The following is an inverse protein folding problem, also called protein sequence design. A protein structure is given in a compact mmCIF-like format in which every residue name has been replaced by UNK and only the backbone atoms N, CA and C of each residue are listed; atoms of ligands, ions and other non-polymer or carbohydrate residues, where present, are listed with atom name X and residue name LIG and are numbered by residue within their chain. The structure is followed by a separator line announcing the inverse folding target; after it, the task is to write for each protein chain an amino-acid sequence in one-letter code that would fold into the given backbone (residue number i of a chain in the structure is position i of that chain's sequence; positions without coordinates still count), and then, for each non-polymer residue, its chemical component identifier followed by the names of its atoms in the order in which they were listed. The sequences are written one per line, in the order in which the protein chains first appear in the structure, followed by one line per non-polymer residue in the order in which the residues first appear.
data_IF_933375689191
#
_entry.id   IF_933375689191
#
_cell.length_a   1.000
_cell.length_b   1.000
_cell.length_c   1.000
_cell.angle_alpha   90.00
_cell.angle_beta   90.00
_cell.angle_gamma   90.00
#
_symmetry.space_group_name_H-M   'P 1'
#
loop_
_entity.id
_entity.type
_entity.pdbx_description
1 polymer ?
#
# COMPACT_ATOMS: atom_id res chain seq x y z
N UNK A 1 -9.53 -25.44 -30.44
CA UNK A 1 -11.38 -25.80 -30.28
C UNK A 1 -11.41 -26.41 -28.78
N UNK A 2 -12.24 -26.17 -27.72
CA UNK A 2 -12.46 -26.51 -26.61
C UNK A 2 -11.34 -26.71 -25.87
N UNK A 3 -11.33 -26.62 -24.61
CA UNK A 3 -12.32 -26.08 -23.73
C UNK A 3 -13.07 -26.59 -22.93
N UNK A 4 -13.05 -26.81 -21.57
CA UNK A 4 -13.54 -27.52 -19.94
C UNK A 4 -13.88 -28.89 -20.00
N UNK A 5 -13.60 -29.17 -19.06
CA UNK A 5 -14.24 -28.85 -18.33
C UNK A 5 -13.41 -30.02 -16.49
N UNK A 6 -13.07 -29.21 -15.82
CA UNK A 6 -12.35 -30.05 -14.39
C UNK A 6 -13.51 -29.23 -13.02
N UNK A 7 -14.52 -30.65 -12.86
CA UNK A 7 -15.43 -30.32 -11.99
C UNK A 7 -14.75 -30.85 -10.70
N UNK A 8 -14.65 -29.95 -9.65
CA UNK A 8 -14.42 -30.23 -8.30
C UNK A 8 -15.14 -30.43 -7.32
N UNK A 9 -16.20 -31.92 -6.66
CA UNK A 9 -17.01 -31.99 -6.03
C UNK A 9 -16.68 -31.26 -4.42
N UNK A 10 -17.90 -30.38 -4.45
CA UNK A 10 -17.75 -30.25 -2.51
C UNK A 10 -19.14 -31.05 -2.23
N UNK A 11 -18.82 -32.18 -1.18
CA UNK A 11 -19.48 -33.39 -0.79
C UNK A 11 -20.94 -32.38 0.52
N UNK A 12 -21.84 -32.76 -0.04
CA UNK A 12 -22.75 -32.05 1.36
C UNK A 12 -23.33 -33.20 1.47
N UNK A 13 -22.92 -33.84 3.06
CA UNK A 13 -23.86 -34.88 3.72
C UNK A 13 -25.20 -33.92 4.71
N UNK A 14 -26.11 -34.36 4.26
CA UNK A 14 -27.57 -34.02 5.10
C UNK A 14 -27.53 -34.92 6.51
N UNK A 15 -28.52 -34.52 6.93
CA UNK A 15 -29.46 -34.79 7.98
C UNK A 15 -30.95 -34.68 7.92
N UNK A 16 -31.46 -34.90 7.30
CA UNK A 16 -32.88 -34.81 7.30
C UNK A 16 -33.83 -34.17 9.22
N UNK A 17 -34.52 -33.66 9.36
CA UNK A 17 -36.04 -34.32 8.87
C UNK A 17 -36.74 -33.85 10.41
N UNK A 18 -37.82 -32.81 10.22
CA UNK A 18 -39.44 -33.41 9.75
C UNK A 18 -40.43 -32.26 10.64
N UNK A 19 -40.97 -31.42 9.77
CA UNK A 19 -42.59 -31.33 10.00
C UNK A 19 -42.75 -30.12 11.18
N UNK A 20 -43.81 -29.31 10.54
CA UNK A 20 -45.05 -28.82 10.20
C UNK A 20 -46.26 -28.16 10.49
N UNK A 21 -46.35 -27.36 9.48
CA UNK A 21 -47.58 -26.35 10.25
C UNK A 21 -47.87 -25.11 9.72
N UNK A 22 -48.57 -24.50 8.39
CA UNK A 22 -49.55 -23.14 8.01
C UNK A 22 -49.67 -22.76 9.27
N UNK A 23 -49.40 -21.17 8.27
CA UNK A 23 -51.16 -20.36 7.90
C UNK A 23 -51.07 -19.18 7.34
N UNK A 24 -51.51 -19.11 6.27
CA UNK A 24 -51.77 -17.37 5.68
C UNK A 24 -53.04 -16.56 6.69
N UNK A 25 -52.85 -15.56 7.04
CA UNK A 25 -53.65 -14.67 7.40
C UNK A 25 -53.08 -13.15 7.02
N UNK A 26 -53.62 -12.29 6.12
CA UNK A 26 -53.74 -11.32 5.79
C UNK A 26 -55.27 -10.75 6.86
N UNK A 27 -55.73 -9.29 7.29
CA UNK A 27 -56.51 -8.64 6.56
C UNK A 27 -55.99 -7.06 6.66
N UNK A 28 -56.01 -6.42 6.20
CA UNK A 28 -56.55 -5.06 6.17
C UNK A 28 -56.90 -4.31 7.46
N UNK A 29 -56.66 -2.74 7.66
CA UNK A 29 -57.35 -1.85 7.18
C UNK A 29 -56.98 -0.69 7.98
N UNK A 30 -56.96 0.80 7.37
CA UNK A 30 -57.19 2.23 7.83
C UNK A 30 -56.15 3.00 8.81
N UNK A 31 -55.60 3.87 9.03
CA UNK A 31 -56.14 5.37 8.09
C UNK A 31 -55.01 5.91 8.02
N UNK A 32 -55.42 7.05 6.70
CA UNK A 32 -54.64 8.49 6.76
C UNK A 32 -54.45 9.27 8.49
N UNK A 33 -53.33 10.20 8.31
CA UNK A 33 -53.30 11.43 8.85
C UNK A 33 -52.07 11.68 8.81
N UNK A 34 -51.68 12.47 7.43
CA UNK A 34 -51.04 14.31 7.37
C UNK A 34 -49.18 14.01 8.02
N UNK A 35 -48.54 14.66 6.66
CA UNK A 35 -46.75 14.91 7.30
C UNK A 35 -46.82 15.87 8.16
N UNK A 36 -45.82 16.48 8.53
CA UNK A 36 -44.92 17.18 8.56
C UNK A 36 -43.59 17.45 7.74
N UNK A 37 -43.56 18.37 6.58
CA UNK A 37 -42.55 18.30 6.06
C UNK A 37 -41.74 19.23 7.10
N UNK A 38 -40.49 18.45 7.19
CA UNK A 38 -39.49 19.11 7.94
C UNK A 38 -38.25 18.61 7.42
N UNK A 39 -37.59 19.61 6.36
CA UNK A 39 -36.50 19.01 6.16
C UNK A 39 -35.42 20.01 7.12
N UNK A 40 -34.73 18.58 7.64
CA UNK A 40 -33.58 18.76 8.37
C UNK A 40 -32.43 18.25 7.30
N UNK A 41 -32.13 19.36 6.41
CA UNK A 41 -31.06 19.46 5.89
C UNK A 41 -29.99 19.78 6.62
N UNK A 42 -29.30 18.55 7.19
CA UNK A 42 -28.22 18.78 8.17
C UNK A 42 -27.23 19.92 7.63
N UNK A 43 -27.08 20.57 8.71
CA UNK A 43 -25.90 21.78 8.60
C UNK A 43 -24.84 21.07 8.85
N UNK A 44 -24.02 20.83 7.59
CA UNK A 44 -22.70 20.85 7.65
C UNK A 44 -22.06 21.76 8.09
N UNK A 45 -21.58 21.67 9.31
CA UNK A 45 -20.86 22.68 10.28
C UNK A 45 -19.89 23.15 9.56
N UNK A 46 -19.62 24.41 9.45
CA UNK A 46 -18.30 25.36 8.75
C UNK A 46 -17.22 24.75 9.05
N UNK A 47 -17.31 24.15 10.77
CA UNK A 47 -16.29 23.87 11.02
C UNK A 47 -15.77 22.12 10.92
N UNK A 48 -16.68 21.45 9.77
CA UNK A 48 -16.29 20.21 9.30
C UNK A 48 -15.91 20.63 7.88
N UNK A 49 -16.64 21.58 7.53
CA UNK A 49 -16.01 21.87 6.04
C UNK A 49 -14.15 22.55 6.40
N UNK A 50 -14.17 23.26 7.45
CA UNK A 50 -12.69 23.63 7.22
C UNK A 50 -11.94 22.95 7.88
N UNK A 51 -11.97 21.64 8.65
CA UNK A 51 -11.17 20.74 8.92
C UNK A 51 -11.19 19.63 7.66
N UNK A 52 -12.03 19.95 6.85
CA UNK A 52 -11.99 18.96 5.54
C UNK A 52 -11.00 19.92 4.38
N UNK A 53 -10.67 20.95 4.44
CA UNK A 53 -9.75 21.82 3.49
C UNK A 53 -8.48 21.37 4.20
N UNK A 54 -7.95 21.73 5.63
CA UNK A 54 -7.26 21.46 6.18
C UNK A 54 -6.57 20.14 6.01
N UNK A 55 -7.24 19.03 6.08
CA UNK A 55 -6.96 17.47 5.71
C UNK A 55 -6.60 17.41 4.34
N UNK A 56 -6.88 17.97 3.63
CA UNK A 56 -6.32 18.25 2.04
C UNK A 56 -5.09 18.69 1.58
N UNK A 57 -4.86 20.42 2.19
CA UNK A 57 -3.72 20.80 2.21
C UNK A 57 -2.44 20.15 3.13
N UNK A 58 -2.72 19.39 4.02
CA UNK A 58 -2.01 18.52 4.67
C UNK A 58 -1.51 17.69 3.87
N UNK A 59 -2.28 16.64 3.25
CA UNK A 59 -1.96 15.46 2.03
C UNK A 59 -1.28 15.94 0.85
N UNK A 60 -1.25 17.35 0.62
CA UNK A 60 -0.56 18.17 -0.47
C UNK A 60 0.74 17.97 -0.03
N UNK A 61 0.95 18.59 1.58
CA UNK A 61 2.15 19.38 1.76
C UNK A 61 3.26 18.14 2.11
N UNK A 62 2.46 16.93 2.74
CA UNK A 62 3.11 15.76 2.98
C UNK A 62 3.60 15.28 1.79
N UNK A 63 3.37 14.97 0.99
CA UNK A 63 3.13 14.29 -0.75
C UNK A 63 4.49 15.65 -1.35
N UNK A 64 4.66 16.58 -0.78
CA UNK A 64 5.78 17.54 -1.66
C UNK A 64 6.85 17.30 -0.84
N UNK A 65 6.95 17.35 0.28
CA UNK A 65 8.04 17.18 1.49
C UNK A 65 8.55 16.09 1.31
N UNK A 66 7.82 14.59 1.07
CA UNK A 66 8.50 13.67 0.82
C UNK A 66 9.35 13.67 -0.79
N UNK A 67 8.75 13.84 -1.46
CA UNK A 67 9.02 13.70 -2.90
C UNK A 67 10.68 15.24 -2.72
N UNK A 68 10.64 16.17 -1.79
CA UNK A 68 11.68 17.07 -1.90
C UNK A 68 13.05 16.13 -0.57
N UNK A 69 12.79 15.61 -0.24
CA UNK A 69 13.65 14.68 0.90
C UNK A 69 14.01 13.49 0.12
N UNK A 70 13.59 13.23 -0.66
CA UNK A 70 14.21 11.93 -1.66
C UNK A 70 15.13 12.49 -3.01
N UNK A 71 14.72 13.35 -3.21
CA UNK A 71 15.52 14.75 -3.98
C UNK A 71 17.12 15.19 -3.43
N UNK A 72 16.68 15.61 -1.76
CA UNK A 72 17.79 16.20 -0.66
C UNK A 72 19.06 14.82 -1.15
N UNK A 73 18.59 13.88 -0.11
CA UNK A 73 19.23 12.50 -0.31
C UNK A 73 19.91 12.00 -1.92
N UNK A 74 19.77 12.29 -2.66
CA UNK A 74 19.98 11.88 -3.43
C UNK A 74 21.55 12.73 -4.00
N UNK A 75 21.23 14.07 -3.83
CA UNK A 75 22.06 15.02 -3.99
C UNK A 75 22.94 15.39 -3.17
N UNK A 76 23.11 14.69 -1.96
CA UNK A 76 23.76 14.42 -1.10
C UNK A 76 24.66 12.92 -1.24
N UNK A 77 23.80 11.95 -1.56
CA UNK A 77 25.07 11.01 -2.16
C UNK A 77 25.99 11.34 -3.08
N UNK A 78 25.31 12.18 -4.07
CA UNK A 78 26.62 12.70 -5.04
C UNK A 78 27.78 13.72 -4.58
N UNK A 79 27.44 14.86 -3.35
CA UNK A 79 28.30 15.08 -2.99
C UNK A 79 29.53 14.32 -2.09
N UNK A 80 29.22 13.67 -1.40
CA UNK A 80 30.03 12.50 -0.73
C UNK A 80 30.73 12.40 -1.24
N UNK A 81 30.46 11.75 -3.01
CA UNK A 81 31.30 10.56 -3.68
C UNK A 81 32.25 11.76 -4.35
N UNK A 82 31.94 12.97 -4.30
CA UNK A 82 33.34 14.03 -5.29
C UNK A 82 33.92 14.42 -4.00
N UNK A 83 33.71 14.87 -3.25
CA UNK A 83 34.68 14.90 -2.15
C UNK A 83 36.33 14.41 -2.15
N UNK A 84 37.29 15.69 -2.84
CA UNK A 84 38.63 15.05 -2.40
C UNK A 84 39.16 14.96 -1.24
N UNK A 85 39.23 13.66 -0.86
CA UNK A 85 40.22 13.21 0.28
C UNK A 85 40.32 12.10 0.73
N UNK A 86 39.50 11.09 0.05
CA UNK A 86 39.25 9.44 0.56
C UNK A 86 40.43 8.97 0.56
N UNK A 87 41.34 8.77 1.34
CA UNK A 87 42.50 7.63 1.43
C UNK A 87 42.27 6.34 1.06
N UNK A 88 42.45 5.75 0.09
CA UNK A 88 41.79 4.24 -0.04
C UNK A 88 42.11 3.39 1.25
N UNK A 89 40.60 3.63 2.10
CA UNK A 89 40.77 2.28 3.33
C UNK A 89 40.85 0.97 2.30
N UNK A 90 41.18 -0.28 3.31
CA UNK A 90 41.27 -1.22 2.82
C UNK A 90 39.83 -2.23 3.12
N UNK A 91 38.64 -2.50 1.85
CA UNK A 91 37.29 -2.40 2.25
C UNK A 91 37.59 -3.68 3.34
N UNK A 92 37.38 -3.43 3.99
CA UNK A 92 36.78 -3.91 5.33
C UNK A 92 34.90 -4.34 5.00
N UNK A 93 34.67 -5.07 4.79
CA UNK A 93 33.34 -5.71 4.61
C UNK A 93 32.11 -5.18 5.43
N UNK A 94 31.30 -5.03 5.41
CA UNK A 94 30.63 -4.05 6.29
C UNK A 94 30.41 -5.54 7.71
N UNK A 95 30.70 -5.67 8.39
CA UNK A 95 29.99 -6.95 9.81
C UNK A 95 28.54 -7.04 9.28
N UNK A 96 28.36 -8.28 9.99
CA UNK A 96 27.23 -8.30 10.48
C UNK A 96 26.19 -7.74 12.09
N UNK A 97 27.38 -7.21 12.98
CA UNK A 97 27.18 -6.49 13.69
C UNK A 97 26.74 -5.13 13.77
N UNK A 98 27.60 -4.46 13.07
CA UNK A 98 27.71 -3.21 12.40
C UNK A 98 25.87 -3.34 11.79
N UNK A 99 25.25 -4.00 10.77
CA UNK A 99 23.87 -4.08 10.66
C UNK A 99 22.67 -4.54 11.62
N UNK A 100 23.19 -5.34 12.32
CA UNK A 100 22.02 -5.49 13.85
C UNK A 100 21.98 -4.60 14.16
N UNK A 101 23.10 -3.19 14.37
CA UNK A 101 22.72 -2.01 15.55
C UNK A 101 21.88 -0.92 14.77
N UNK A 102 21.74 -1.28 13.55
CA UNK A 102 20.17 -0.38 13.24
C UNK A 102 19.41 -0.82 13.11
N UNK A 103 18.77 -2.08 14.09
CA UNK A 103 18.02 -2.57 14.20
C UNK A 103 16.94 -3.32 13.29
N UNK A 104 17.84 -4.10 12.62
CA UNK A 104 16.76 -4.48 11.34
C UNK A 104 15.53 -4.90 12.01
N UNK A 105 14.34 -5.06 10.90
CA UNK A 105 13.11 -5.94 11.61
C UNK A 105 13.57 -7.31 11.13
N UNK A 106 12.88 -8.28 11.77
CA UNK A 106 12.89 -9.80 11.38
C UNK A 106 11.66 -9.93 10.67
N UNK A 107 11.67 -11.19 10.15
CA UNK A 107 10.21 -11.43 8.65
C UNK A 107 10.06 -12.71 8.49
N UNK A 108 8.64 -13.42 9.32
CA UNK A 108 8.72 -14.79 9.00
C UNK A 108 7.51 -15.13 8.45
N UNK A 109 6.25 -14.38 8.62
CA UNK A 109 5.09 -14.61 7.05
C UNK A 109 5.19 -13.27 6.97
N UNK A 110 3.76 -13.19 5.83
CA UNK A 110 2.91 -12.16 5.84
C UNK A 110 1.51 -11.94 5.69
N UNK A 111 0.72 -11.30 6.55
CA UNK A 111 -0.88 -11.39 6.16
C UNK A 111 -1.07 -10.44 5.30
N UNK A 112 -0.39 -9.26 5.21
CA UNK A 112 -1.40 -8.35 4.12
C UNK A 112 0.36 -8.05 3.03
N UNK A 113 -0.09 -8.33 1.50
CA UNK A 113 1.18 -8.36 0.94
C UNK A 113 2.07 -7.07 0.74
N UNK A 114 1.90 -6.06 1.21
CA UNK A 114 2.55 -4.98 1.71
C UNK A 114 3.98 -5.39 3.20
N UNK A 115 3.29 -5.92 3.48
CA UNK A 115 4.40 -6.75 5.13
C UNK A 115 5.64 -7.30 4.56
N UNK A 116 5.58 -7.85 3.30
CA UNK A 116 6.77 -8.47 3.05
C UNK A 116 7.31 -7.37 1.89
N UNK A 117 6.61 -6.44 1.55
CA UNK A 117 7.23 -5.32 0.60
C UNK A 117 7.83 -4.43 1.22
N UNK A 118 7.55 -4.31 2.35
CA UNK A 118 7.70 -3.01 3.88
C UNK A 118 9.03 -3.75 3.76
N UNK A 119 9.00 -4.73 4.15
CA UNK A 119 9.92 -5.45 5.62
C UNK A 119 11.43 -5.32 4.56
N UNK A 120 11.28 -5.39 2.75
CA UNK A 120 12.10 -5.61 1.64
C UNK A 120 12.37 -4.17 1.42
N UNK A 121 12.00 -2.90 1.45
CA UNK A 121 12.28 -1.32 1.34
C UNK A 121 13.19 -1.18 2.74
N UNK A 122 12.51 -1.72 3.49
CA UNK A 122 13.66 -1.51 5.20
C UNK A 122 14.87 -2.09 5.17
N UNK A 123 14.72 -3.20 4.84
CA UNK A 123 16.21 -3.94 5.22
C UNK A 123 17.17 -3.44 3.73
N UNK A 124 16.49 -3.37 2.56
CA UNK A 124 17.05 -2.64 1.28
C UNK A 124 18.27 -0.99 2.34
N UNK A 125 17.15 -0.34 2.43
CA UNK A 125 17.59 0.77 3.67
C UNK A 125 18.49 0.65 4.82
N UNK A 126 18.12 -0.14 4.85
CA UNK A 126 19.12 -0.24 6.56
C UNK A 126 20.22 -0.85 5.77
N UNK A 127 20.30 -1.83 4.57
CA UNK A 127 21.66 -2.32 3.88
C UNK A 127 22.48 -1.27 3.26
N UNK A 128 21.66 -0.10 2.62
CA UNK A 128 22.18 0.59 1.96
C UNK A 128 23.26 1.85 2.69
N UNK A 129 22.15 2.27 3.80
CA UNK A 129 23.00 3.27 4.92
C UNK A 129 24.15 2.56 5.67
N UNK A 130 24.78 1.12 6.07
CA UNK A 130 26.15 0.49 5.96
C UNK A 130 26.86 0.51 5.31
N UNK A 131 26.20 0.64 3.93
CA UNK A 131 26.85 0.08 2.75
C UNK A 131 27.56 -1.39 2.17
N UNK A 132 26.57 -2.44 2.02
CA UNK A 132 26.71 -3.68 2.26
C UNK A 132 27.28 -4.03 0.75
N UNK A 133 28.27 -4.94 0.26
CA UNK A 133 28.04 -5.77 -1.03
C UNK A 133 26.85 -6.13 -1.15
N UNK A 134 26.43 -6.72 -2.34
CA UNK A 134 25.35 -7.46 -2.78
C UNK A 134 25.60 -9.18 -1.89
N UNK A 135 26.77 -9.20 -1.91
CA UNK A 135 26.71 -10.79 -0.95
C UNK A 135 26.35 -10.41 0.20
N UNK A 136 26.85 -9.10 0.70
CA UNK A 136 26.16 -8.99 2.17
C UNK A 136 25.07 -8.92 2.30
N UNK A 137 24.58 -8.00 1.47
CA UNK A 137 22.92 -7.66 1.50
C UNK A 137 22.27 -9.05 1.72
N UNK A 138 22.39 -9.85 1.36
CA UNK A 138 21.70 -11.25 0.62
C UNK A 138 22.10 -11.54 2.09
N UNK A 139 23.45 -12.28 2.64
CA UNK A 139 23.41 -12.98 3.75
C UNK A 139 22.93 -12.34 4.93
N UNK A 140 22.90 -11.04 4.46
CA UNK A 140 22.29 -10.26 6.46
C UNK A 140 20.75 -10.17 6.07
N UNK A 141 19.99 -10.01 4.74
CA UNK A 141 18.62 -10.03 5.13
C UNK A 141 18.35 -11.62 5.37
N UNK A 142 19.04 -12.56 4.80
CA UNK A 142 18.55 -13.97 4.75
C UNK A 142 18.57 -14.16 6.69
N UNK A 143 19.57 -13.53 7.35
CA UNK A 143 19.69 -13.65 8.64
C UNK A 143 18.48 -13.17 9.43
N UNK A 144 18.15 -12.12 9.16
CA UNK A 144 16.40 -11.67 9.24
C UNK A 144 15.50 -12.48 8.90
N UNK A 145 14.82 -13.32 8.28
CA UNK A 145 14.73 -14.75 7.45
C UNK A 145 14.02 -15.32 8.76
N UNK A 146 12.78 -15.41 9.22
CA UNK A 146 12.64 -16.67 10.54
C UNK A 146 11.62 -17.57 10.04
N UNK A 147 10.81 -18.23 11.34
CA UNK A 147 10.28 -19.16 10.67
C UNK A 147 9.94 -19.79 9.25
N UNK A 148 8.56 -20.08 8.60
CA UNK A 148 8.04 -19.89 7.13
C UNK A 148 9.06 -19.41 6.05
N UNK A 149 9.50 -17.79 6.29
CA UNK A 149 10.55 -17.23 5.50
C UNK A 149 12.23 -17.63 5.70
N UNK A 150 12.59 -18.16 6.66
CA UNK A 150 13.25 -19.17 6.69
C UNK A 150 13.87 -20.07 6.16
N UNK A 151 12.50 -20.96 6.23
CA UNK A 151 12.30 -22.35 5.66
C UNK A 151 12.36 -22.32 4.36
N UNK A 152 11.63 -21.35 3.89
CA UNK A 152 11.94 -21.13 2.50
C UNK A 152 13.50 -20.51 1.82
N UNK A 153 13.62 -19.90 2.92
CA UNK A 153 15.44 -19.74 2.04
C UNK A 153 16.34 -20.52 2.43
N UNK A 154 16.24 -21.70 2.92
CA UNK A 154 16.76 -22.71 2.84
C UNK A 154 16.69 -23.63 1.54
N UNK A 155 15.07 -23.68 1.40
CA UNK A 155 14.78 -24.42 0.17
C UNK A 155 15.03 -23.73 -0.94
N UNK A 156 15.59 -22.54 -1.00
CA UNK A 156 15.78 -21.65 -2.13
C UNK A 156 17.39 -22.14 -2.58
N UNK A 157 18.29 -21.63 -1.69
CA UNK A 157 19.74 -22.30 -1.52
C UNK A 157 19.86 -23.43 -2.21
N UNK A 158 19.18 -24.23 -1.48
CA UNK A 158 19.19 -25.70 -1.90
C UNK A 158 19.00 -26.20 -3.29
N UNK A 159 18.04 -25.54 -3.58
CA UNK A 159 17.64 -25.86 -5.27
C UNK A 159 18.06 -24.99 -6.19
N UNK A 160 19.12 -23.78 -6.01
CA UNK A 160 19.65 -22.91 -6.90
C UNK A 160 21.36 -23.58 -7.04
N UNK A 161 21.73 -23.53 -8.22
CA UNK A 161 22.75 -23.93 -8.71
C UNK A 161 23.74 -23.53 -7.92
N UNK A 162 24.82 -24.38 -7.16
CA UNK A 162 26.08 -24.57 -6.57
C UNK A 162 26.98 -23.32 -6.79
N UNK A 163 27.22 -23.02 -8.07
CA UNK A 163 28.37 -22.45 -8.83
C UNK A 163 27.57 -20.79 -9.42
N UNK A 164 26.27 -20.39 -8.86
CA UNK A 164 25.72 -19.28 -8.95
C UNK A 164 25.38 -18.43 -7.77
N UNK A 165 26.31 -17.24 -7.73
CA UNK A 165 26.01 -16.43 -6.71
C UNK A 165 24.71 -15.73 -6.81
N UNK A 166 24.02 -16.02 -5.53
CA UNK A 166 22.64 -15.17 -5.55
C UNK A 166 22.77 -13.90 -4.82
N UNK A 167 23.06 -13.00 -6.17
CA UNK A 167 22.57 -11.35 -6.01
C UNK A 167 21.44 -10.75 -5.10
N UNK A 168 22.21 -9.68 -5.03
CA UNK A 168 20.58 -8.72 -4.18
C UNK A 168 19.44 -8.82 -5.11
N UNK A 169 19.71 -8.86 -6.63
CA UNK A 169 18.54 -8.32 -7.46
C UNK A 169 17.85 -10.49 -7.49
N UNK A 170 18.48 -11.24 -7.37
CA UNK A 170 18.04 -12.38 -7.42
C UNK A 170 17.27 -12.47 -6.01
N UNK A 171 17.74 -12.22 -5.06
CA UNK A 171 17.09 -12.24 -3.46
C UNK A 171 15.90 -11.38 -3.62
N UNK A 172 15.94 -10.13 -4.12
CA UNK A 172 14.58 -9.48 -4.48
C UNK A 172 13.08 -10.14 -5.30
N UNK A 173 13.82 -11.01 -6.39
CA UNK A 173 12.82 -11.45 -7.35
C UNK A 173 11.93 -12.73 -6.88
N UNK A 174 13.14 -13.35 -6.08
CA UNK A 174 12.50 -14.62 -5.32
C UNK A 174 11.98 -14.06 -4.45
N UNK A 175 12.14 -13.39 -3.59
CA UNK A 175 11.60 -12.93 -2.23
C UNK A 175 10.17 -12.67 -2.75
N UNK A 176 10.00 -11.57 -3.41
CA UNK A 176 8.95 -11.22 -3.95
C UNK A 176 7.85 -11.87 -4.92
N UNK A 177 8.53 -12.88 -5.52
CA UNK A 177 7.53 -14.17 -5.84
C UNK A 177 6.91 -14.83 -4.67
N UNK A 178 7.81 -15.03 -3.71
CA UNK A 178 7.32 -15.78 -2.42
C UNK A 178 6.67 -15.41 -2.00
N UNK A 179 6.69 -13.90 -1.96
CA UNK A 179 5.86 -13.35 -0.20
C UNK A 179 4.70 -12.36 -0.89
N UNK A 180 4.75 -11.87 -2.46
CA UNK A 180 3.85 -10.93 -2.69
C UNK A 180 2.97 -11.45 -3.43
N UNK A 181 1.90 -12.24 -3.28
CA UNK A 181 0.90 -12.72 -4.22
C UNK A 181 0.38 -11.93 -5.00
N UNK A 182 0.85 -12.01 -6.31
CA UNK A 182 -0.02 -10.83 -7.21
C UNK A 182 -1.36 -10.81 -7.58
N UNK A 183 -1.76 -11.72 -7.37
CA UNK A 183 -3.57 -11.86 -7.02
C UNK A 183 -4.09 -10.90 -5.86
N UNK A 184 -3.54 -10.82 -4.28
CA UNK A 184 -4.00 -10.11 -3.56
C UNK A 184 -3.38 -8.55 -4.10
N UNK A 185 -2.43 -8.26 -4.67
CA UNK A 185 -1.97 -7.14 -5.25
C UNK A 185 -2.65 -6.75 -5.97
N UNK A 186 -3.12 -7.44 -6.70
CA UNK A 186 -4.45 -6.69 -7.93
C UNK A 186 -5.65 -6.25 -7.46
N UNK A 187 -5.67 -7.51 -6.70
CA UNK A 187 -6.95 -6.97 -5.80
C UNK A 187 -7.09 -5.42 -4.98
N UNK A 188 -6.37 -5.10 -4.94
CA UNK A 188 -5.42 -4.19 -3.39
C UNK A 188 -5.53 -3.06 -4.61
N UNK A 189 -4.76 -3.26 -5.99
CA UNK A 189 -4.55 -2.15 -6.80
C UNK A 189 -5.50 -1.58 -7.72
N UNK A 190 -7.16 -2.79 -7.80
CA UNK A 190 -8.67 -2.35 -7.97
C UNK A 190 -8.79 -1.91 -7.38
N UNK A 191 -8.76 -1.85 -5.87
CA UNK A 191 -9.63 -1.34 -5.18
C UNK A 191 -9.23 0.40 -4.88
N UNK A 192 -8.22 0.45 -5.32
CA UNK A 192 -7.35 1.63 -5.52
C UNK A 192 -8.28 2.86 -6.67
N UNK A 193 -8.15 2.17 -7.34
CA UNK A 193 -8.43 2.43 -8.89
C UNK A 193 -9.72 2.95 -8.52
N UNK A 194 -11.14 1.92 -7.97
CA UNK A 194 -12.32 2.41 -7.70
C UNK A 194 -12.77 2.83 -6.83
N UNK A 195 -11.42 3.62 -5.95
CA UNK A 195 -11.89 4.21 -4.77
C UNK A 195 -12.56 5.80 -4.91
N UNK A 196 -13.33 5.49 -3.81
CA UNK A 196 -14.18 6.55 -3.75
C UNK A 196 -14.36 7.40 -2.57
N UNK A 197 -14.82 8.59 -2.01
CA UNK A 197 -14.85 9.36 -1.17
C UNK A 197 -16.40 8.64 -0.40
N UNK A 198 -17.27 9.03 -1.37
CA UNK A 198 -18.61 8.48 -1.39
C UNK A 198 -19.72 9.31 0.16
N UNK A 199 -19.72 8.34 0.99
CA UNK A 199 -20.38 8.56 2.33
C UNK A 199 -19.44 8.84 3.31
N UNK A 200 -17.93 8.86 3.35
CA UNK A 200 -16.87 8.33 3.89
C UNK A 200 -16.60 9.94 4.51
N UNK A 201 -15.88 10.48 5.89
CA UNK A 201 -15.48 11.33 5.75
C UNK A 201 -14.30 11.78 5.21
N UNK A 202 -13.93 12.84 5.16
CA UNK A 202 -12.49 13.13 4.17
C UNK A 202 -11.22 12.31 5.14
N UNK A 203 -11.33 12.51 6.18
CA UNK A 203 -9.75 11.99 6.74
C UNK A 203 -9.79 10.42 6.40
N UNK A 204 -10.75 9.89 6.84
CA UNK A 204 -11.01 8.22 6.16
C UNK A 204 -10.84 8.14 4.80
N UNK A 205 -11.24 8.78 3.67
CA UNK A 205 -10.94 8.82 2.63
C UNK A 205 -9.16 9.09 2.24
N UNK A 206 -8.65 10.19 2.66
CA UNK A 206 -7.47 10.57 2.67
C UNK A 206 -6.30 9.07 3.13
N UNK A 207 -7.02 8.69 4.43
CA UNK A 207 -6.39 7.28 5.02
C UNK A 207 -6.41 6.16 4.03
N UNK A 208 -7.33 5.76 3.19
CA UNK A 208 -7.72 4.87 2.57
C UNK A 208 -7.08 5.16 0.93
N UNK A 209 -6.58 6.53 0.63
CA UNK A 209 -6.14 6.80 -0.51
C UNK A 209 -4.09 6.66 -0.25
N UNK A 210 -4.02 7.26 0.71
CA UNK A 210 -3.07 7.17 1.05
C UNK A 210 -2.04 5.58 1.04
N UNK A 211 -3.28 4.45 1.97
CA UNK A 211 -2.87 3.72 2.62
C UNK A 211 -3.13 2.16 1.05
N UNK A 212 -4.17 2.39 0.14
CA UNK A 212 -4.00 1.78 -0.99
C UNK A 212 -2.93 2.27 -2.06
N UNK A 213 -2.86 3.49 -2.24
CA UNK A 213 -2.13 4.23 -3.54
C UNK A 213 -0.86 3.34 -3.31
N UNK A 214 -0.25 2.36 -2.37
CA UNK A 214 1.07 2.11 -2.25
C UNK A 214 0.71 0.86 -3.35
N UNK A 215 -0.37 0.11 -3.70
CA UNK A 215 -0.21 -0.87 -4.56
C UNK A 215 -0.60 -0.67 -5.77
N UNK A 216 -0.36 0.59 -6.19
CA UNK A 216 -0.70 1.53 -7.83
C UNK A 216 -0.18 2.52 -7.98
N UNK A 217 1.76 1.99 -7.56
CA UNK A 217 2.41 3.60 -7.88
C UNK A 217 2.54 4.04 -9.27
N UNK A 218 2.40 3.35 -10.53
CA UNK A 218 1.91 4.02 -11.79
C UNK A 218 0.79 4.92 -11.58
N UNK A 219 0.15 4.71 -11.17
CA UNK A 219 -1.55 5.16 -11.04
C UNK A 219 -1.05 6.74 -10.00
N UNK A 220 -0.09 6.62 -9.31
CA UNK A 220 0.33 8.02 -8.65
C UNK A 220 1.79 8.74 -8.87
N UNK A 221 2.38 8.17 -9.65
CA UNK A 221 3.89 8.24 -9.86
C UNK A 221 4.12 9.66 -10.11
N UNK A 222 3.44 10.63 -10.50
CA UNK A 222 3.77 11.89 -10.69
C UNK A 222 2.71 12.95 -9.12
N UNK A 223 2.91 13.70 -9.29
CA UNK A 223 2.34 14.83 -8.43
C UNK A 223 0.98 15.27 -8.89
N UNK A 224 1.17 15.25 -10.22
CA UNK A 224 -0.04 15.80 -11.14
C UNK A 224 -1.25 14.30 -11.01
N UNK A 225 -0.79 13.22 -11.54
CA UNK A 225 -1.87 11.95 -11.12
C UNK A 225 -2.41 11.64 -10.02
N UNK A 226 -1.15 11.79 -9.21
CA UNK A 226 -1.87 11.21 -7.72
C UNK A 226 -2.96 12.38 -7.32
N UNK A 227 -2.27 13.80 -7.70
CA UNK A 227 -3.60 15.06 -7.17
C UNK A 227 -5.22 14.73 -8.09
N UNK A 228 -4.32 14.49 -9.60
CA UNK A 228 -5.97 14.06 -10.28
C UNK A 228 -6.79 12.79 -10.11
N UNK A 229 -6.28 11.77 -9.70
CA UNK A 229 -6.68 10.67 -9.35
C UNK A 229 -7.64 10.56 -7.17
N UNK A 230 -6.53 11.18 -6.67
CA UNK A 230 -7.38 11.71 -5.67
C UNK A 230 -8.72 12.49 -5.92
N UNK A 231 -8.96 13.22 -6.72
CA UNK A 231 -9.50 14.56 -6.80
C UNK A 231 -10.98 13.99 -7.76
N UNK A 232 -10.86 12.70 -8.87
CA UNK A 232 -11.82 11.73 -9.16
C UNK A 232 -12.35 10.99 -8.19
N UNK A 233 -11.96 10.39 -7.21
CA UNK A 233 -12.77 9.94 -6.45
C UNK A 233 -13.26 10.76 -5.51
N UNK A 234 -12.92 12.14 -5.32
CA UNK A 234 -13.69 13.23 -3.90
C UNK A 234 -15.06 13.22 -4.54
N UNK A 235 -15.79 13.38 -3.39
CA UNK A 235 -17.15 13.18 -2.91
C UNK A 235 -17.32 14.96 -4.14
N UNK A 236 -18.52 14.60 -4.74
CA UNK A 236 -18.77 16.02 -6.31
C UNK A 236 -19.03 17.41 -5.22
N UNK A 237 -19.11 17.91 -4.64
CA UNK A 237 -19.61 18.78 -3.60
C UNK A 237 -18.11 19.63 -3.20
N UNK A 238 -17.42 18.48 -2.85
CA UNK A 238 -16.02 19.11 -2.02
C UNK A 238 -15.08 19.44 -3.86
N UNK A 239 -15.17 18.64 -4.72
CA UNK A 239 -14.52 18.29 -6.00
C UNK A 239 -14.35 19.61 -6.29
N UNK A 240 -15.83 19.80 -6.95
CA UNK A 240 -16.34 21.59 -7.29
C UNK A 240 -15.72 22.80 -6.65
N UNK A 241 -15.55 22.89 -5.56
CA UNK A 241 -14.95 23.65 -4.48
C UNK A 241 -13.54 23.69 -4.77
N UNK A 242 -12.66 22.46 -4.95
CA UNK A 242 -11.27 22.80 -5.00
C UNK A 242 -10.71 22.68 -5.85
N UNK A 243 -11.54 22.33 -7.45
CA UNK A 243 -10.84 22.26 -8.58
C UNK A 243 -10.60 23.47 -9.38
N UNK A 244 -11.19 24.80 -9.08
CA UNK A 244 -10.51 26.09 -9.19
C UNK A 244 -9.29 26.63 -8.38
N UNK A 245 -9.15 25.61 -6.86
CA UNK A 245 -7.97 26.08 -6.37
C UNK A 245 -6.86 25.54 -7.32
N UNK A 246 -6.88 24.13 -7.27
CA UNK A 246 -5.97 23.48 -7.83
C UNK A 246 -5.71 23.72 -9.75
N UNK A 247 -6.64 24.68 -10.33
CA UNK A 247 -6.45 24.67 -11.65
C UNK A 247 -5.43 26.53 -11.48
N UNK A 248 -6.15 26.93 -10.66
CA UNK A 248 -5.20 28.63 -10.04
C UNK A 248 -3.86 28.57 -9.68
N UNK A 249 -3.97 27.28 -8.91
CA UNK A 249 -2.45 26.70 -8.44
C UNK A 249 -1.68 26.35 -9.35
N UNK A 250 -1.75 25.58 -10.63
CA UNK A 250 -1.12 25.25 -11.90
C UNK A 250 -0.72 25.98 -12.88
N UNK A 251 -1.98 27.26 -12.84
CA UNK A 251 -1.89 28.52 -14.17
C UNK A 251 -1.36 29.53 -13.39
N UNK A 252 -1.30 29.85 -12.60
CA UNK A 252 -0.83 31.06 -11.52
C UNK A 252 -1.30 32.51 -12.10
N UNK A 253 -2.52 32.51 -12.11
CA UNK A 253 -3.50 33.93 -12.81
C UNK A 253 -3.79 34.10 -11.07
N UNK A 254 -3.54 35.62 -10.70
CA UNK A 254 -3.52 36.44 -10.04
C UNK A 254 -5.06 36.90 -10.01
#
# INVERSE_FOLDING_TARGET
MGEHDLVFRLGYNGNGGISSGNHSFLPRGGQLSTYPHNGEAGSSNANDEARNIGDILLFVENSRSESQENQNSFMEAIINRLAPGGLAQPVVGVSLGQFLQTQPPSFSKAVDPLEAHDWLLEIEKKLETVGCSDEEKVRYAAHQLKGLAGAWWSNFKHNHAENEPVTWAVFKQAFTLAFVPNGKVSIKKRGFRNLSQGNKRLGEYVHQFTELSRYAPDDVNTEEKKVEKFMEGLHPFLRMHLRPMFLRRRFGVA
#
